data_IF_351682371886
#
_entry.id   IF_351682371886
#
_cell.length_a   1.000
_cell.length_b   1.000
_cell.length_c   1.000
_cell.angle_alpha   90.00
_cell.angle_beta   90.00
_cell.angle_gamma   90.00
#
_symmetry.space_group_name_H-M   'P 1'
#
loop_
_entity.id
_entity.type
_entity.pdbx_description
1 polymer ?
#
# COMPACT_ATOMS: atom_id res chain seq x y z
N UNK A 1 11.31 2.15 -1.92
CA UNK A 1 12.13 1.21 -2.80
C UNK A 1 13.18 2.24 -3.18
N UNK A 2 12.63 3.08 -4.38
CA UNK A 2 14.23 3.90 -4.71
C UNK A 2 14.89 3.97 -3.71
N UNK A 3 14.47 4.71 -2.52
CA UNK A 3 15.53 4.92 -1.47
C UNK A 3 16.54 3.93 -1.49
N UNK A 4 16.11 2.52 -1.49
CA UNK A 4 17.04 1.33 -1.01
C UNK A 4 17.79 1.10 -2.18
N UNK A 5 17.51 1.12 -3.60
CA UNK A 5 18.44 1.32 -4.62
C UNK A 5 19.23 2.23 -4.82
N UNK A 6 19.22 3.50 -4.37
CA UNK A 6 20.15 4.71 -4.31
C UNK A 6 21.60 4.08 -3.52
N UNK A 7 20.69 3.91 -2.34
CA UNK A 7 21.76 3.35 -1.45
C UNK A 7 22.66 2.07 -1.32
N UNK A 8 22.14 1.07 -2.31
CA UNK A 8 22.57 -0.08 -2.29
C UNK A 8 23.37 -0.80 -3.57
N UNK A 9 22.89 0.32 -4.54
CA UNK A 9 23.76 0.13 -5.92
C UNK A 9 25.13 -0.10 -6.09
N UNK A 10 26.10 -0.36 -4.43
CA UNK A 10 27.09 -1.18 -4.29
C UNK A 10 26.98 -2.45 -3.63
N UNK A 11 25.81 -2.74 -3.81
CA UNK A 11 25.80 -4.24 -2.84
C UNK A 11 25.24 -4.89 -3.95
N UNK A 12 25.80 -6.41 -3.88
CA UNK A 12 25.47 -7.61 -4.75
C UNK A 12 24.52 -8.37 -4.11
N UNK A 13 23.86 -7.63 -2.77
CA UNK A 13 22.93 -8.48 -1.75
C UNK A 13 21.12 -8.11 -2.56
N UNK A 14 21.34 -7.09 -3.30
CA UNK A 14 19.69 -6.80 -3.86
C UNK A 14 19.57 -7.61 -4.88
N UNK A 15 20.62 -7.94 -5.74
CA UNK A 15 20.10 -8.98 -7.17
C UNK A 15 19.75 -10.10 -7.09
N UNK A 16 19.75 -10.49 -5.60
CA UNK A 16 19.65 -11.95 -5.66
C UNK A 16 18.84 -12.13 -4.72
N UNK A 17 18.07 -10.90 -3.97
CA UNK A 17 16.61 -11.82 -3.12
C UNK A 17 16.56 -12.45 -2.30
N UNK A 18 18.00 -13.74 -2.10
CA UNK A 18 17.77 -14.80 -1.43
C UNK A 18 17.81 -14.41 0.69
N UNK A 19 18.55 -13.59 0.73
CA UNK A 19 18.89 -13.08 2.07
C UNK A 19 17.73 -12.69 2.83
N UNK A 20 16.83 -11.68 1.65
CA UNK A 20 15.91 -11.07 2.16
C UNK A 20 14.16 -12.26 2.22
N UNK A 21 14.39 -12.98 1.24
CA UNK A 21 13.74 -14.32 1.02
C UNK A 21 13.91 -15.61 2.25
N UNK A 22 15.29 -15.57 2.78
CA UNK A 22 15.48 -15.83 4.55
C UNK A 22 14.77 -14.90 5.29
N UNK A 23 14.60 -13.59 5.44
CA UNK A 23 14.26 -13.02 6.60
C UNK A 23 12.75 -12.86 6.42
N UNK A 24 12.18 -12.78 5.33
CA UNK A 24 10.66 -12.83 5.28
C UNK A 24 10.03 -14.60 5.28
N UNK A 25 10.41 -15.01 5.44
CA UNK A 25 10.22 -16.43 5.24
C UNK A 25 10.08 -16.52 7.08
N UNK A 26 11.22 -16.74 7.46
CA UNK A 26 11.21 -16.85 9.23
C UNK A 26 9.99 -15.49 9.72
N UNK A 27 10.00 -14.25 9.63
CA UNK A 27 9.08 -13.54 10.37
C UNK A 27 7.43 -13.85 9.89
N UNK A 28 7.28 -14.12 8.29
CA UNK A 28 5.84 -14.76 8.43
C UNK A 28 5.94 -15.95 8.05
N UNK A 29 6.58 -16.92 9.13
CA UNK A 29 6.34 -18.15 9.29
C UNK A 29 4.86 -19.07 9.61
N UNK A 30 4.26 -18.13 10.33
CA UNK A 30 2.84 -18.09 10.65
C UNK A 30 2.04 -17.51 10.52
N UNK A 31 2.47 -16.54 9.54
CA UNK A 31 1.25 -15.65 8.76
C UNK A 31 0.02 -16.24 8.52
N UNK A 32 -0.14 -17.39 7.59
CA UNK A 32 -1.48 -18.02 6.82
C UNK A 32 -1.82 -18.50 7.89
N UNK A 33 -1.88 -19.03 9.23
CA UNK A 33 -2.27 -19.75 9.72
C UNK A 33 -3.02 -18.57 10.97
N UNK A 34 -2.22 -17.16 11.76
CA UNK A 34 -2.52 -16.32 12.41
C UNK A 34 -4.00 -15.48 10.85
N UNK A 35 -3.54 -15.41 9.81
CA UNK A 35 -4.75 -14.85 9.31
C UNK A 35 -5.83 -15.43 9.13
N UNK A 36 -5.79 -16.70 9.36
CA UNK A 36 -7.02 -18.17 9.62
C UNK A 36 -7.54 -17.86 10.73
N UNK A 37 -6.61 -17.83 11.53
CA UNK A 37 -7.02 -18.09 13.32
C UNK A 37 -8.05 -16.69 13.45
N UNK A 38 -7.59 -15.46 13.09
CA UNK A 38 -7.76 -14.38 13.36
C UNK A 38 -8.66 -13.64 12.38
N UNK A 39 -9.06 -14.91 11.71
CA UNK A 39 -10.16 -14.45 10.26
C UNK A 39 -9.81 -13.00 9.26
N UNK A 40 -8.61 -12.77 9.27
CA UNK A 40 -8.28 -11.48 9.06
C UNK A 40 -8.03 -11.79 6.80
N UNK A 41 -8.40 -10.97 6.29
CA UNK A 41 -7.99 -10.88 4.94
C UNK A 41 -6.74 -10.49 4.38
N UNK A 42 -5.80 -10.84 3.61
CA UNK A 42 -4.34 -9.85 3.78
C UNK A 42 -4.85 -10.04 2.09
N UNK A 43 -4.69 -9.53 1.02
CA UNK A 43 -4.42 -8.60 -0.07
C UNK A 43 -3.44 -8.51 -0.74
N UNK A 44 -2.45 -8.80 -1.66
CA UNK A 44 -1.03 -8.66 -2.09
C UNK A 44 -0.91 -8.56 -3.38
N UNK A 45 -1.34 -7.55 -3.87
CA UNK A 45 -1.46 -6.68 -5.17
C UNK A 45 0.02 -7.30 -5.59
N UNK A 46 0.17 -7.67 -7.09
CA UNK A 46 1.03 -8.32 -7.95
C UNK A 46 0.87 -7.55 -9.49
N UNK A 47 1.83 -7.58 -9.79
CA UNK A 47 1.84 -7.69 -11.93
C UNK A 47 2.67 -8.66 -12.23
N UNK A 48 1.77 -9.55 -12.94
CA UNK A 48 2.33 -10.24 -14.08
C UNK A 48 3.06 -9.60 -15.16
N UNK A 49 4.18 -9.53 -15.23
CA UNK A 49 5.05 -8.64 -16.19
C UNK A 49 5.18 -8.95 -17.60
N UNK A 50 4.46 -10.36 -17.86
CA UNK A 50 4.60 -10.24 -19.46
C UNK A 50 3.26 -10.25 -20.16
N UNK A 51 2.41 -9.67 -19.47
CA UNK A 51 1.20 -9.52 -19.60
C UNK A 51 0.55 -8.21 -19.46
N UNK A 52 1.38 -7.35 -18.62
CA UNK A 52 0.53 -6.09 -17.46
C UNK A 52 -0.43 -6.61 -16.72
N UNK A 53 -0.67 -7.72 -16.23
CA UNK A 53 -2.12 -8.30 -16.13
C UNK A 53 -1.66 -7.68 -14.34
N UNK A 54 -2.59 -6.97 -13.62
CA UNK A 54 -2.80 -6.71 -12.21
C UNK A 54 -3.47 -8.04 -11.36
N UNK A 55 -2.93 -8.27 -10.27
CA UNK A 55 -3.33 -9.73 -9.83
C UNK A 55 -3.76 -9.13 -8.38
N UNK A 56 -4.79 -9.59 -7.54
CA UNK A 56 -5.04 -9.40 -6.08
C UNK A 56 -4.78 -10.73 -5.79
N UNK A 57 -3.85 -11.34 -5.01
CA UNK A 57 -3.33 -11.92 -4.24
C UNK A 57 -4.16 -12.61 -2.65
N UNK A 58 -4.68 -13.38 -2.99
CA UNK A 58 -4.65 -14.07 -1.40
C UNK A 58 -3.82 -15.31 -0.83
N UNK A 59 -3.05 -14.71 -0.13
CA UNK A 59 -1.97 -15.97 0.66
C UNK A 59 -2.55 -17.22 1.16
N UNK A 60 -3.98 -17.20 1.82
CA UNK A 60 -4.88 -18.70 2.38
C UNK A 60 -5.09 -19.20 1.27
N UNK A 61 -5.36 -19.26 0.10
CA UNK A 61 -5.96 -19.98 -0.83
C UNK A 61 -4.85 -21.10 -1.23
N UNK A 62 -4.81 -22.17 -1.56
CA UNK A 62 -4.17 -23.03 -1.81
C UNK A 62 -3.20 -22.88 -2.70
N UNK A 63 -3.28 -22.36 -4.03
CA UNK A 63 -2.62 -21.70 -5.14
C UNK A 63 -1.69 -21.29 -4.60
N UNK A 64 -1.62 -20.07 -3.31
CA UNK A 64 -0.54 -19.19 -3.20
C UNK A 64 -0.32 -19.48 -1.57
N UNK A 65 -0.49 -19.97 -0.72
CA UNK A 65 -0.10 -20.85 0.31
C UNK A 65 1.22 -21.32 0.65
N UNK A 66 1.21 -21.96 -0.14
CA UNK A 66 3.15 -22.55 0.24
C UNK A 66 3.87 -21.15 -1.07
N UNK A 67 3.05 -20.64 -1.08
CA UNK A 67 4.54 -19.36 -1.59
C UNK A 67 4.33 -18.13 -1.25
N UNK A 68 3.78 -17.84 0.14
CA UNK A 68 3.32 -16.57 0.88
C UNK A 68 4.69 -15.50 0.72
N UNK A 69 5.87 -16.13 0.57
CA UNK A 69 7.29 -15.63 0.50
C UNK A 69 7.29 -15.13 -0.61
N UNK A 70 7.16 -15.44 -1.66
CA UNK A 70 7.63 -15.15 -2.90
C UNK A 70 6.07 -13.84 -3.65
N UNK A 71 4.92 -14.43 -2.69
CA UNK A 71 4.13 -12.93 -3.11
C UNK A 71 4.43 -12.21 -2.12
N UNK A 72 4.28 -11.64 -1.70
CA UNK A 72 5.15 -10.65 -0.43
C UNK A 72 6.60 -9.91 -1.25
N UNK A 73 7.21 -10.59 -1.88
CA UNK A 73 8.34 -10.00 -2.45
C UNK A 73 8.12 -9.99 -3.75
N UNK A 74 7.13 -10.44 -4.38
CA UNK A 74 6.61 -10.03 -5.64
C UNK A 74 6.08 -8.21 -5.20
N UNK A 75 5.36 -8.46 -4.15
CA UNK A 75 4.35 -7.24 -4.57
C UNK A 75 5.07 -6.02 -3.44
N UNK A 76 6.64 -6.52 -3.67
CA UNK A 76 7.71 -5.40 -3.05
C UNK A 76 8.71 -4.72 -4.18
N UNK A 77 8.35 -5.88 -5.11
CA UNK A 77 9.65 -5.90 -6.22
C UNK A 77 9.24 -4.73 -6.87
N UNK A 78 9.72 -3.39 -6.84
CA UNK A 78 10.08 -2.16 -7.48
C UNK A 78 10.38 -2.40 -9.06
N UNK A 79 9.66 -2.27 -9.91
CA UNK A 79 10.77 -2.44 -11.33
C UNK A 79 11.94 -1.43 -11.28
N UNK A 80 13.04 -1.38 -12.14
CA UNK A 80 14.49 -1.10 -11.82
C UNK A 80 15.19 -1.07 -10.59
N UNK A 81 14.60 -1.55 -9.48
CA UNK A 81 15.28 -1.23 -8.18
C UNK A 81 15.35 -2.45 -7.72
N UNK A 82 14.33 -3.89 -8.10
CA UNK A 82 14.65 -5.13 -7.91
C UNK A 82 14.40 -6.14 -8.72
N UNK A 83 15.15 -6.98 -9.19
CA UNK A 83 14.87 -8.29 -9.82
C UNK A 83 13.23 -8.39 -9.70
N UNK A 84 12.91 -9.43 -10.91
CA UNK A 84 11.56 -9.71 -11.14
C UNK A 84 11.59 -10.99 -9.82
N UNK A 85 10.13 -11.34 -9.24
CA UNK A 85 9.97 -12.73 -8.53
C UNK A 85 9.83 -13.44 -9.51
N UNK A 86 10.21 -15.03 -9.78
CA UNK A 86 9.41 -16.13 -10.62
C UNK A 86 8.73 -17.21 -9.23
N UNK A 87 7.46 -17.39 -9.24
CA UNK A 87 6.65 -17.81 -8.35
C UNK A 87 6.74 -19.69 -8.67
N UNK A 88 6.87 -19.72 -9.65
CA UNK A 88 6.70 -21.04 -10.71
C UNK A 88 8.03 -21.18 -11.58
N UNK A 89 8.93 -21.99 -10.99
CA UNK A 89 10.28 -22.30 -12.08
C UNK A 89 9.66 -23.06 -12.88
N UNK A 90 8.40 -23.71 -13.45
CA UNK A 90 8.00 -24.38 -14.64
C UNK A 90 7.44 -23.36 -15.35
N UNK A 91 6.82 -22.11 -15.22
CA UNK A 91 6.66 -20.83 -16.00
C UNK A 91 7.20 -19.88 -15.99
N UNK A 92 7.07 -19.31 -17.30
CA UNK A 92 8.66 -18.11 -17.42
C UNK A 92 7.98 -16.87 -16.87
N UNK A 93 6.96 -17.07 -16.03
CA UNK A 93 6.00 -15.53 -15.80
C UNK A 93 6.86 -15.24 -14.68
N UNK A 94 7.25 -13.66 -14.61
CA UNK A 94 7.71 -12.91 -13.47
C UNK A 94 6.60 -11.93 -12.59
N UNK A 95 6.99 -11.57 -11.99
CA UNK A 95 5.97 -10.75 -10.98
C UNK A 95 6.93 -9.93 -10.22
N UNK A 96 6.33 -8.23 -10.32
CA UNK A 96 6.66 -6.75 -9.75
C UNK A 96 5.49 -6.44 -8.99
N UNK A 97 5.89 -5.41 -8.42
CA UNK A 97 4.98 -4.93 -7.76
C UNK A 97 3.83 -4.31 -7.98
N UNK A 98 2.77 -4.55 -7.35
CA UNK A 98 1.24 -4.45 -7.84
C UNK A 98 1.03 -2.84 -7.85
N UNK A 99 1.73 -2.07 -6.95
CA UNK A 99 1.22 -0.30 -6.99
C UNK A 99 2.01 0.20 -8.15
N UNK A 100 2.45 -0.34 -9.08
CA UNK A 100 3.16 0.08 -10.63
C UNK A 100 1.58 -0.07 -11.23
N UNK A 101 0.24 -0.69 -11.06
CA UNK A 101 -0.60 -0.58 -11.75
C UNK A 101 -2.11 -0.16 -10.85
N UNK A 102 -1.41 -0.70 -9.57
CA UNK A 102 -2.93 -0.34 -8.44
C UNK A 102 -2.18 -0.24 -7.64
N UNK A 103 -2.15 1.08 -6.68
CA UNK A 103 -1.53 1.61 -5.49
C UNK A 103 -2.10 1.55 -4.39
N UNK A 104 -3.67 2.06 -4.47
CA UNK A 104 -4.34 1.66 -3.05
C UNK A 104 -5.67 0.88 -3.95
N UNK A 105 -5.59 -0.48 -3.35
CA UNK A 105 -6.67 -1.18 -4.28
C UNK A 105 -8.13 -1.32 -3.43
N UNK A 106 -8.87 0.09 -4.08
CA UNK A 106 -10.23 -0.14 -3.68
C UNK A 106 -11.07 -1.38 -4.11
N UNK A 107 -10.64 -0.84 -5.33
CA UNK A 107 -11.52 -2.11 -6.01
C UNK A 107 -11.78 -3.24 -5.47
N UNK A 108 -10.38 -4.32 -4.73
CA UNK A 108 -10.17 -5.41 -4.40
C UNK A 108 -10.52 -5.09 -3.32
N UNK A 109 -10.73 -4.25 -2.49
CA UNK A 109 -11.64 -4.32 -1.14
C UNK A 109 -12.38 -4.89 -0.71
N UNK A 110 -13.46 -3.43 -2.30
CA UNK A 110 -14.68 -4.29 -2.09
C UNK A 110 -15.18 -5.31 -2.37
N UNK A 111 -14.79 -5.64 -3.53
CA UNK A 111 -14.23 -7.30 -4.58
C UNK A 111 -14.71 -8.39 -2.89
N UNK A 112 -14.10 -8.08 -2.27
CA UNK A 112 -13.96 -8.78 -1.19
C UNK A 112 -14.98 -8.69 -0.24
N UNK A 113 -15.29 -7.44 0.34
CA UNK A 113 -16.56 -6.79 1.30
C UNK A 113 -17.48 -7.41 0.43
N UNK A 114 -18.14 -7.18 -0.91
CA UNK A 114 -19.03 -7.56 -1.57
C UNK A 114 -19.38 -8.92 -1.51
N UNK A 115 -18.90 -9.79 -0.91
CA UNK A 115 -19.21 -11.34 -1.47
C UNK A 115 -20.22 -11.83 -0.22
N UNK A 116 -21.51 -12.49 -0.47
CA UNK A 116 -22.47 -12.99 0.07
C UNK A 116 -21.54 -13.56 2.00
N UNK A 117 -20.98 -14.20 1.64
CA UNK A 117 -20.44 -14.66 3.12
C UNK A 117 -19.47 -13.61 3.94
N UNK A 118 -19.00 -12.79 3.39
CA UNK A 118 -18.22 -11.98 4.03
C UNK A 118 -19.62 -11.01 4.94
N UNK A 119 -20.46 -10.00 3.70
CA UNK A 119 -21.50 -9.31 4.33
C UNK A 119 -22.81 -9.71 5.46
N UNK A 120 -22.73 -11.56 5.19
CA UNK A 120 -23.43 -12.29 6.10
C UNK A 120 -22.72 -12.28 8.05
N UNK A 121 -21.48 -12.06 7.55
CA UNK A 121 -20.80 -12.27 8.75
C UNK A 121 -19.95 -11.06 9.22
N UNK A 122 -19.87 -10.19 8.55
CA UNK A 122 -18.84 -8.82 8.71
C UNK A 122 -19.82 -7.70 7.97
N UNK A 123 -19.71 -6.23 8.41
CA UNK A 123 -20.15 -5.33 8.05
C UNK A 123 -19.26 -4.54 8.15
N UNK A 124 -18.46 -3.73 6.96
CA UNK A 124 -17.72 -2.78 6.69
C UNK A 124 -18.20 -1.75 7.02
N UNK A 125 -17.51 -0.81 8.48
CA UNK A 125 -18.11 0.26 8.54
C UNK A 125 -16.94 1.05 8.17
N UNK A 126 -15.85 1.33 7.88
CA UNK A 126 -14.62 2.25 7.19
C UNK A 126 -13.40 1.85 6.70
N UNK A 127 -13.06 1.99 5.86
CA UNK A 127 -11.93 1.67 5.32
C UNK A 127 -11.03 3.20 5.38
N UNK A 128 -9.60 2.66 5.85
CA UNK A 128 -8.37 3.47 6.12
C UNK A 128 -7.50 3.15 5.20
N UNK A 129 -6.63 4.14 4.29
CA UNK A 129 -5.81 4.09 3.06
C UNK A 129 -4.95 4.68 3.54
N UNK A 130 -3.49 4.33 4.07
CA UNK A 130 -2.43 4.63 4.77
C UNK A 130 -1.43 5.08 3.46
N UNK A 131 -0.95 6.13 3.21
CA UNK A 131 -0.17 6.24 2.52
C UNK A 131 1.50 6.83 2.84
N UNK A 132 2.23 6.58 2.34
CA UNK A 132 3.36 6.53 2.67
C UNK A 132 4.30 8.03 1.68
N UNK A 133 3.19 8.62 0.82
CA UNK A 133 3.76 9.30 -0.03
C UNK A 133 2.43 10.59 0.03
N UNK A 134 2.93 12.04 0.14
CA UNK A 134 1.85 13.26 -0.35
C UNK A 134 1.25 12.59 -1.31
N UNK A 135 -0.13 13.16 -1.34
CA UNK A 135 -1.19 13.04 -2.28
C UNK A 135 -0.95 14.93 -2.68
N UNK A 136 -0.31 14.94 -3.72
CA UNK A 136 0.39 16.56 -4.08
C UNK A 136 1.44 15.86 -5.88
N UNK A 137 0.88 16.94 -6.31
CA UNK A 137 1.14 17.10 -7.88
C UNK A 137 1.74 18.17 -7.88
N UNK A 138 3.21 18.80 -7.10
CA UNK A 138 4.02 19.38 -6.97
C UNK A 138 5.03 19.13 -8.00
N UNK A 139 4.97 20.26 -8.81
CA UNK A 139 6.14 20.41 -10.08
C UNK A 139 7.44 19.86 -9.19
N UNK A 140 8.36 18.74 -9.89
CA UNK A 140 9.81 18.89 -9.46
C UNK A 140 10.11 19.85 -10.69
N UNK A 141 10.84 21.09 -9.84
CA UNK A 141 12.09 22.06 -10.75
C UNK A 141 13.31 21.39 -11.12
N UNK A 142 13.25 19.69 -10.17
CA UNK A 142 14.64 19.50 -10.95
C UNK A 142 15.22 18.92 -12.45
N UNK A 143 16.32 18.86 -12.67
CA UNK A 143 16.80 18.66 -14.09
C UNK A 143 17.45 17.58 -13.59
N UNK A 144 16.40 16.34 -14.62
CA UNK A 144 17.41 14.77 -14.30
C UNK A 144 18.16 14.65 -16.09
N UNK A 145 19.28 14.41 -15.50
CA UNK A 145 20.18 13.92 -16.37
C UNK A 145 20.39 12.61 -16.82
N UNK A 146 20.22 11.71 -16.13
CA UNK A 146 20.59 10.12 -16.95
C UNK A 146 19.37 9.43 -16.50
N UNK A 147 19.61 8.18 -17.46
CA UNK A 147 18.72 7.49 -17.55
C UNK A 147 17.49 6.74 -16.61
N UNK A 148 18.02 6.42 -15.47
CA UNK A 148 17.94 5.61 -14.33
C UNK A 148 17.14 6.95 -13.82
N UNK A 149 17.43 8.28 -13.70
CA UNK A 149 16.54 9.57 -13.26
C UNK A 149 15.13 9.72 -13.42
N UNK A 150 15.66 9.80 -15.18
CA UNK A 150 14.41 9.57 -15.62
C UNK A 150 13.43 8.56 -15.50
N UNK A 151 13.21 7.21 -15.37
CA UNK A 151 12.95 6.34 -15.54
C UNK A 151 12.31 5.87 -14.15
N UNK A 152 12.76 6.43 -13.00
CA UNK A 152 12.80 6.89 -11.81
C UNK A 152 11.38 8.10 -11.32
N UNK A 153 11.30 8.63 -12.05
CA UNK A 153 10.55 10.02 -11.98
C UNK A 153 9.67 9.88 -13.24
N UNK A 154 9.29 8.95 -14.20
CA UNK A 154 8.53 8.76 -14.73
C UNK A 154 7.68 7.43 -14.15
N UNK A 155 8.05 6.71 -13.50
CA UNK A 155 7.61 5.88 -12.43
C UNK A 155 6.65 6.76 -11.25
N UNK A 156 7.07 7.46 -10.36
CA UNK A 156 6.94 7.99 -9.50
C UNK A 156 5.73 9.07 -10.01
N UNK A 157 5.32 9.73 -11.36
CA UNK A 157 4.39 10.18 -11.79
C UNK A 157 3.59 9.60 -12.22
N UNK A 158 3.38 8.04 -12.80
CA UNK A 158 2.36 7.09 -13.23
C UNK A 158 1.80 6.81 -11.72
N UNK A 159 2.67 6.25 -10.78
CA UNK A 159 2.13 5.69 -9.54
C UNK A 159 0.84 7.23 -8.63
N UNK A 160 1.49 8.34 -9.12
CA UNK A 160 0.44 9.20 -8.56
C UNK A 160 -0.47 9.46 -9.40
N UNK A 161 -0.57 9.29 -10.45
CA UNK A 161 -1.51 9.41 -11.89
C UNK A 161 -2.65 8.18 -11.58
N UNK A 162 -2.26 6.99 -10.87
CA UNK A 162 -2.83 5.74 -10.73
C UNK A 162 -4.03 5.77 -9.89
N UNK A 163 -3.03 6.26 -8.46
CA UNK A 163 -3.85 7.06 -6.94
C UNK A 163 -4.88 7.75 -7.14
N UNK A 164 -4.75 8.97 -7.81
CA UNK A 164 -5.59 9.98 -8.03
C UNK A 164 -6.97 9.33 -8.73
N UNK A 165 -6.45 8.30 -9.50
CA UNK A 165 -7.67 7.81 -10.45
C UNK A 165 -8.86 7.04 -9.95
N UNK A 166 -7.59 5.46 -9.06
CA UNK A 166 -7.84 5.28 -8.01
C UNK A 166 -9.10 5.64 -6.49
N UNK A 167 -9.04 6.40 -6.15
CA UNK A 167 -9.53 7.28 -5.24
C UNK A 167 -10.61 8.51 -5.99
N UNK A 168 -10.56 8.95 -6.98
CA UNK A 168 -11.86 9.49 -8.02
C UNK A 168 -13.09 8.46 -8.49
N UNK A 169 -12.58 7.28 -8.78
CA UNK A 169 -13.05 6.51 -8.79
C UNK A 169 -14.20 6.06 -7.70
N UNK A 170 -13.44 6.17 -6.43
CA UNK A 170 -14.00 5.08 -5.27
C UNK A 170 -15.07 6.23 -4.89
N UNK A 171 -14.48 7.82 -4.77
CA UNK A 171 -15.35 8.68 -4.55
C UNK A 171 -17.04 9.03 -5.00
N UNK A 172 -16.02 8.70 -6.51
CA UNK A 172 -17.66 8.37 -7.66
C UNK A 172 -18.69 7.33 -7.21
N UNK A 173 -18.18 6.38 -6.91
CA UNK A 173 -19.00 4.91 -6.74
C UNK A 173 -19.73 5.15 -5.59
N UNK A 174 -19.20 6.08 -4.53
CA UNK A 174 -19.75 6.29 -3.42
C UNK A 174 -20.59 7.29 -3.18
N UNK A 175 -20.36 8.18 -4.46
CA UNK A 175 -21.10 9.33 -4.05
C UNK A 175 -22.77 8.72 -5.26
N UNK A 176 -22.43 8.05 -5.86
CA UNK A 176 -24.05 7.19 -6.77
C UNK A 176 -24.68 6.71 -5.74
N UNK A 177 -23.59 5.43 -4.58
CA UNK A 177 -24.35 4.49 -4.01
C UNK A 177 -25.35 5.25 -2.83
N UNK A 178 -24.47 6.82 -2.35
CA UNK A 178 -25.49 7.52 -1.70
C UNK A 178 -26.89 8.42 -2.31
N UNK A 179 -26.34 8.54 -3.74
CA UNK A 179 -27.73 8.86 -4.19
C UNK A 179 -28.66 7.78 -4.64
N UNK A 180 -28.45 6.59 -4.72
CA UNK A 180 -29.13 5.33 -4.14
C UNK A 180 -29.71 5.47 -3.10
N UNK A 181 -29.11 5.33 -2.32
CA UNK A 181 -29.46 4.95 -0.61
C UNK A 181 -30.29 6.16 -0.55
N UNK A 182 -30.44 7.43 -0.91
CA UNK A 182 -31.39 8.69 -0.61
C UNK A 182 -32.11 8.78 -1.81
N UNK A 183 -32.45 8.30 -2.78
CA UNK A 183 -33.56 8.18 -3.36
C UNK A 183 -34.42 7.10 -3.42
N UNK A 184 -34.07 5.94 -2.64
CA UNK A 184 -35.32 4.78 -2.14
C UNK A 184 -35.96 5.51 -1.20
N UNK A 185 -34.84 5.85 -0.28
CA UNK A 185 -35.80 6.20 0.88
C UNK A 185 -36.72 7.98 0.95
N UNK A 186 -36.72 8.20 -0.22
CA UNK A 186 -38.02 9.31 -0.82
C UNK A 186 -38.91 8.75 -1.40
N UNK A 187 -38.73 7.79 -2.74
CA UNK A 187 -39.23 7.46 -3.36
C UNK A 187 -39.52 6.09 -3.37
N UNK A 188 -39.88 5.22 -2.05
CA UNK A 188 -40.30 3.54 -2.02
C UNK A 188 -40.88 2.82 -2.63
N UNK A 189 -42.14 3.83 -3.31
CA UNK A 189 -43.14 2.56 -4.51
C UNK A 189 -42.58 2.86 -5.64
N UNK A 190 -41.63 3.92 -6.46
CA UNK A 190 -40.72 3.75 -7.46
C UNK A 190 -39.77 3.03 -8.03
N UNK A 191 -40.44 1.75 -7.59
CA UNK A 191 -39.61 0.81 -7.95
C UNK A 191 -38.64 0.42 -9.38
N UNK A 192 -39.70 0.50 -10.43
CA UNK A 192 -39.51 0.29 -11.91
C UNK A 192 -38.36 1.68 -12.18
N UNK A 193 -39.23 2.67 -12.02
CA UNK A 193 -38.90 3.91 -12.41
C UNK A 193 -36.85 4.20 -12.16
N UNK A 194 -36.97 3.58 -11.08
CA UNK A 194 -35.76 3.66 -10.03
C UNK A 194 -35.09 2.39 -10.61
N UNK A 195 -34.83 1.54 -10.96
CA UNK A 195 -34.37 0.59 -11.67
C UNK A 195 -34.17 0.84 -13.54
N UNK A 196 -34.77 1.94 -13.87
CA UNK A 196 -34.56 2.13 -14.94
C UNK A 196 -33.06 3.35 -15.09
N UNK A 197 -33.22 4.27 -13.88
CA UNK A 197 -31.98 4.99 -13.85
C UNK A 197 -30.84 4.24 -13.25
N UNK A 198 -31.10 3.23 -12.47
CA UNK A 198 -29.63 2.25 -11.80
C UNK A 198 -29.21 1.78 -13.28
N UNK A 199 -29.89 1.43 -14.04
CA UNK A 199 -29.55 0.60 -15.95
C UNK A 199 -28.79 1.64 -16.38
N UNK A 200 -29.61 2.93 -16.28
CA UNK A 200 -28.68 4.01 -16.93
C UNK A 200 -27.33 4.50 -16.42
N UNK A 201 -27.57 4.11 -14.74
CA UNK A 201 -25.63 4.46 -14.49
C UNK A 201 -24.62 3.23 -15.09
N UNK A 202 -25.44 2.44 -14.68
CA UNK A 202 -24.90 1.33 -14.98
C UNK A 202 -23.85 1.37 -16.51
N UNK A 203 -25.31 2.14 -17.39
CA UNK A 203 -24.31 1.94 -19.12
C UNK A 203 -23.16 2.97 -19.04
N UNK A 204 -23.63 4.70 -18.05
CA UNK A 204 -22.83 5.66 -18.85
C UNK A 204 -22.05 5.66 -18.27
N UNK A 205 -21.46 5.00 -17.02
CA UNK A 205 -20.63 4.35 -16.15
C UNK A 205 -19.85 3.42 -15.92
N UNK A 206 -20.35 2.53 -16.25
CA UNK A 206 -19.88 0.91 -15.75
C UNK A 206 -20.15 0.47 -14.26
N UNK A 207 -20.25 1.57 -13.67
CA UNK A 207 -21.06 1.56 -12.47
C UNK A 207 -22.04 1.11 -11.79
N UNK A 208 -22.62 -1.01 -11.52
CA UNK A 208 -23.24 -1.11 -10.99
C UNK A 208 -23.71 -1.08 -9.42
N UNK A 209 -24.09 0.29 -9.67
CA UNK A 209 -24.47 0.88 -7.96
C UNK A 209 -25.51 -0.47 -7.29
N UNK A 210 -26.05 -0.89 -7.32
CA UNK A 210 -27.01 -1.89 -6.60
C UNK A 210 -25.57 -3.06 -5.85
N UNK A 211 -24.85 -3.23 -6.65
CA UNK A 211 -23.67 -4.21 -5.82
C UNK A 211 -22.79 -3.57 -4.29
N UNK A 212 -23.27 -2.32 -4.42
CA UNK A 212 -22.20 -1.28 -3.76
C UNK A 212 -22.81 -1.16 -2.44
N UNK A 213 -22.04 -0.64 -1.19
CA UNK A 213 -22.90 -0.26 0.06
C UNK A 213 -22.00 1.57 0.59
N UNK A 214 -22.14 2.30 1.01
CA UNK A 214 -22.12 3.53 1.60
C UNK A 214 -20.65 2.95 2.25
N UNK A 215 -19.45 3.79 1.75
CA UNK A 215 -18.26 3.52 3.15
C UNK A 215 -17.85 5.06 3.57
N UNK A 216 -17.16 4.73 4.40
CA UNK A 216 -16.25 5.92 4.73
C UNK A 216 -14.87 5.53 4.20
N UNK A 217 -14.16 6.43 3.48
CA UNK A 217 -12.43 6.15 3.31
C UNK A 217 -11.95 7.50 4.29
N UNK A 218 -11.31 7.05 5.12
CA UNK A 218 -10.24 7.99 5.39
C UNK A 218 -8.55 7.99 5.41
N UNK A 219 -8.44 8.96 4.11
CA UNK A 219 -6.56 8.75 4.21
C UNK A 219 -6.03 9.44 5.24
N UNK A 220 -5.33 8.40 5.29
CA UNK A 220 -3.62 8.84 6.34
C UNK A 220 -2.72 8.66 5.35
N UNK A 221 -2.10 10.67 5.00
CA UNK A 221 -0.97 10.87 4.23
C UNK A 221 0.08 11.82 4.59
N UNK A 222 1.26 11.86 4.16
CA UNK A 222 2.14 12.92 4.76
C UNK A 222 1.54 14.07 4.18
N UNK A 223 1.58 15.22 5.22
CA UNK A 223 1.48 16.35 4.95
C UNK A 223 2.40 16.61 3.91
N UNK A 224 1.45 17.30 2.69
CA UNK A 224 2.43 17.58 0.94
C UNK A 224 3.39 19.12 1.61
N UNK A 225 3.33 19.47 2.69
CA UNK A 225 3.98 21.38 2.83
C UNK A 225 5.82 20.91 3.77
N UNK A 226 5.25 19.56 4.43
CA UNK A 226 6.05 18.75 5.18
C UNK A 226 6.90 17.93 4.85
N UNK A 227 6.55 17.54 3.62
CA UNK A 227 7.09 16.57 2.86
C UNK A 227 8.16 17.14 2.03
N UNK A 228 9.16 16.74 2.05
CA UNK A 228 10.62 17.20 1.56
C UNK A 228 10.54 15.99 0.51
N UNK A 229 10.73 16.14 -1.05
CA UNK A 229 10.91 14.99 -1.85
C UNK A 229 12.28 13.87 -1.06
N UNK A 230 11.93 12.80 -1.51
CA UNK A 230 12.61 11.53 -0.36
C UNK A 230 14.10 11.92 -1.49
N UNK A 231 14.23 12.19 -2.93
CA UNK A 231 15.15 12.46 -3.69
C UNK A 231 15.81 13.85 -2.73
N UNK A 232 14.98 14.67 -2.50
CA UNK A 232 16.03 15.60 -1.62
C UNK A 232 15.89 15.70 -0.49
N UNK A 233 16.24 14.25 0.23
CA UNK A 233 16.31 13.92 1.08
C UNK A 233 18.06 13.84 1.74
N UNK A 234 18.77 13.98 1.07
CA UNK A 234 19.86 14.23 0.96
C UNK A 234 20.58 15.92 1.63
N UNK A 235 19.52 16.65 1.96
CA UNK A 235 19.40 17.96 2.99
C UNK A 235 18.29 17.58 4.59
N UNK A 236 18.47 16.12 4.70
CA UNK A 236 17.85 16.17 6.41
C UNK A 236 19.76 16.94 7.35
N UNK A 237 19.01 17.72 8.43
CA UNK A 237 20.19 18.14 9.51
C UNK A 237 20.83 16.59 10.11
N UNK A 238 22.04 17.23 10.21
CA UNK A 238 23.61 16.24 10.10
C UNK A 238 23.20 15.37 11.55
N UNK A 239 21.67 15.88 12.34
CA UNK A 239 21.38 14.94 13.82
C UNK A 239 19.99 15.66 14.32
N UNK A 240 19.80 14.88 15.59
CA UNK A 240 18.59 15.41 16.15
C UNK A 240 18.57 16.79 16.71
N UNK A 241 17.12 18.00 16.11
CA UNK A 241 17.07 19.31 16.36
C UNK A 241 17.22 19.40 18.02
N UNK A 242 16.79 18.50 18.83
CA UNK A 242 16.07 18.81 20.07
C UNK A 242 17.12 18.13 20.73
N UNK A 243 17.54 17.98 22.17
CA UNK A 243 18.10 17.47 23.13
C UNK A 243 16.80 16.63 23.61
N UNK A 244 17.23 15.42 23.99
CA UNK A 244 16.14 14.13 24.56
C UNK A 244 16.02 14.52 26.16
N UNK A 245 14.39 14.26 26.15
CA UNK A 245 13.58 14.37 27.39
C UNK A 245 13.73 13.43 28.24
N UNK A 246 14.43 13.71 29.52
CA UNK A 246 15.32 13.00 30.33
C UNK A 246 14.10 11.92 30.81
N UNK A 247 14.04 10.48 30.99
CA UNK A 247 13.26 9.20 30.55
C UNK A 247 12.36 8.99 29.79
N UNK A 248 12.65 8.59 28.62
CA UNK A 248 12.30 8.25 27.24
C UNK A 248 13.01 6.78 27.34
N UNK A 249 12.66 5.37 27.47
CA UNK A 249 13.28 4.49 27.25
C UNK A 249 13.15 3.60 26.47
N UNK A 250 12.53 4.46 24.89
CA UNK A 250 12.26 4.10 23.67
C UNK A 250 13.23 3.31 23.03
N UNK A 251 14.69 4.62 23.37
CA UNK A 251 15.76 4.11 22.80
C UNK A 251 16.46 3.14 23.14
N UNK A 252 16.23 2.59 24.54
CA UNK A 252 16.99 1.20 25.25
C UNK A 252 16.29 0.12 24.75
N UNK A 253 15.22 0.20 24.57
CA UNK A 253 13.85 -0.63 23.74
C UNK A 253 14.45 -0.83 22.45
N UNK A 254 14.15 -0.54 22.10
CA UNK A 254 14.67 -0.41 20.43
C UNK A 254 16.05 -1.11 20.19
N UNK A 255 17.04 -0.74 20.83
CA UNK A 255 18.71 -0.94 20.70
C UNK A 255 19.09 -2.50 21.39
N UNK A 256 17.97 -3.04 22.63
CA UNK A 256 17.71 -4.27 22.66
C UNK A 256 16.96 -5.46 22.02
N UNK A 257 16.74 -4.81 21.02
CA UNK A 257 15.81 -5.67 20.09
C UNK A 257 16.78 -5.26 19.02
N UNK A 258 17.28 -4.62 18.33
CA UNK A 258 17.77 -4.47 17.23
C UNK A 258 18.90 -5.34 16.47
N UNK A 259 18.88 -5.77 15.57
CA UNK A 259 19.93 -6.62 15.13
C UNK A 259 21.51 -6.29 15.12
N UNK A 260 21.90 -6.94 15.80
CA UNK A 260 23.69 -6.68 15.64
C UNK A 260 24.51 -6.56 14.29
N UNK A 261 24.29 -7.08 13.31
CA UNK A 261 24.58 -7.46 11.87
C UNK A 261 23.78 -6.07 11.36
N UNK A 262 23.57 -5.06 11.29
CA UNK A 262 23.29 -4.04 10.41
C UNK A 262 24.35 -2.84 10.97
N UNK A 263 24.65 -1.68 9.88
CA UNK A 263 25.95 -1.42 10.04
C UNK A 263 25.69 -0.50 10.89
N UNK A 264 27.27 0.27 11.30
CA UNK A 264 27.24 1.12 12.92
C UNK A 264 27.32 2.51 12.18
N UNK A 265 26.74 3.03 11.51
CA UNK A 265 26.77 4.49 10.81
C UNK A 265 25.69 5.12 11.81
N UNK A 266 25.79 5.54 12.70
CA UNK A 266 25.26 6.69 13.97
C UNK A 266 23.78 7.10 13.06
N UNK A 267 23.95 8.28 11.87
CA UNK A 267 23.27 8.91 11.12
C UNK A 267 22.05 8.00 10.65
N UNK A 268 22.16 6.76 9.93
CA UNK A 268 21.64 6.15 9.55
C UNK A 268 20.65 5.17 10.19
N UNK A 269 20.84 5.18 11.44
CA UNK A 269 20.29 4.05 12.63
C UNK A 269 19.77 5.28 12.99
N UNK A 270 19.74 6.52 13.17
CA UNK A 270 18.90 7.86 13.72
C UNK A 270 17.73 7.51 12.59
N UNK A 271 17.97 7.79 11.09
CA UNK A 271 17.08 8.45 10.77
C UNK A 271 15.92 6.72 10.61
N UNK A 272 16.10 5.89 10.98
CA UNK A 272 15.45 4.38 10.89
C UNK A 272 15.00 4.86 12.22
N UNK A 273 15.43 5.03 13.26
CA UNK A 273 14.96 5.38 14.39
C UNK A 273 13.19 6.69 14.60
N UNK A 274 13.84 7.78 13.85
CA UNK A 274 12.84 8.75 13.95
C UNK A 274 11.67 8.63 13.14
N UNK A 275 11.86 7.79 11.92
CA UNK A 275 10.79 7.19 11.04
C UNK A 275 9.72 6.15 11.85
N UNK A 276 10.31 5.29 12.32
CA UNK A 276 9.47 4.64 13.20
C UNK A 276 8.65 5.04 14.52
N UNK A 277 10.00 6.16 15.10
CA UNK A 277 8.73 6.62 16.13
C UNK A 277 8.17 7.64 15.63
N UNK A 278 7.73 8.09 14.58
CA UNK A 278 7.16 9.55 14.27
C UNK A 278 5.62 7.95 13.51
N UNK A 279 5.79 7.15 13.10
CA UNK A 279 5.07 5.99 12.83
C UNK A 279 4.21 5.56 14.28
N UNK A 280 4.91 5.16 14.96
CA UNK A 280 4.71 4.79 16.46
C UNK A 280 4.17 6.33 17.25
N UNK A 281 4.22 7.21 17.24
CA UNK A 281 3.58 8.37 18.12
C UNK A 281 2.42 8.94 17.52
N UNK A 282 2.37 8.92 15.94
CA UNK A 282 1.12 9.61 15.15
C UNK A 282 0.21 8.78 15.07
N UNK A 283 0.47 7.04 14.62
CA UNK A 283 -0.43 6.37 14.18
C UNK A 283 -1.05 5.37 15.26
N UNK A 284 0.20 4.90 16.51
CA UNK A 284 -0.46 4.03 17.21
C UNK A 284 -0.45 4.97 18.93
N UNK A 285 -0.46 6.51 18.87
CA UNK A 285 -1.03 6.60 19.89
C UNK A 285 -2.60 6.29 20.57
N UNK A 286 -2.78 5.69 21.91
CA UNK A 286 -3.74 5.53 22.56
C UNK A 286 -4.48 6.67 21.95
N UNK A 287 -5.84 6.39 21.78
CA UNK A 287 -6.63 7.27 22.48
C UNK A 287 -6.90 7.88 23.48
N UNK A 288 -6.67 9.43 23.97
CA UNK A 288 -7.13 10.14 25.53
C UNK A 288 -8.81 9.25 25.57
N UNK A 289 -8.87 8.26 26.26
CA UNK A 289 -10.17 8.42 26.11
C UNK A 289 -10.85 9.86 27.50
N UNK A 290 -12.05 9.56 27.22
CA UNK A 290 -12.50 11.14 27.85
C UNK A 290 -12.86 11.22 29.08
#
# INVERSE_FOLDING_TARGET
>A
GIALLIKLKNTDSLFKNERLREIVNEVCKDLVQILEKDETYLRLGIVEYQTGEYKSVDPTISKYRDRVVDVIIASTSIPLAFPPVRMNKKKEYQYFDGGVMNMTPFKDIFDITRQPDFQKKYNLESIYAVLCSPISNRESHQYYKGLFDIASRTLDILCKEIYLNDKEVFDRTNAFVWFRDEIEKKFPDKKEELEKIYKQILKETDIDIKKYFTSTCKVIAPDPEKWKDFLESDLYPDGPQESMKKGDNSEKLFWRQFPSTLTKDPKKLMAAYHFGMFMAREILKPKKQP
#
